data_IF_557386546296
#
_entry.id   IF_557386546296
#
_cell.length_a   1.000
_cell.length_b   1.000
_cell.length_c   1.000
_cell.angle_alpha   90.00
_cell.angle_beta   90.00
_cell.angle_gamma   90.00
#
_symmetry.space_group_name_H-M   'P 1'
#
loop_
_entity.id
_entity.type
_entity.pdbx_description
1 polymer ?
#
# COMPACT_ATOMS: atom_id res chain seq x y z
N UNK A 1 3.93 -4.77 -14.53
CA UNK A 1 3.97 -4.81 -13.12
C UNK A 1 4.63 -3.46 -12.03
N UNK A 2 3.31 -2.21 -12.07
CA UNK A 2 3.69 -0.86 -11.39
C UNK A 2 4.97 -1.14 -10.33
N UNK A 3 6.53 -1.07 -10.65
CA UNK A 3 8.01 -1.01 -9.94
C UNK A 3 7.68 0.31 -8.64
N UNK A 4 6.79 -0.44 -7.88
CA UNK A 4 6.59 0.78 -6.59
C UNK A 4 8.05 0.67 -6.14
N UNK A 5 8.76 1.93 -6.26
CA UNK A 5 10.04 2.32 -5.95
C UNK A 5 10.19 2.44 -4.52
N UNK A 6 11.53 2.06 -3.70
CA UNK A 6 11.67 1.85 -2.79
C UNK A 6 11.44 3.58 -1.67
N UNK A 7 11.22 4.46 -2.37
CA UNK A 7 10.87 5.91 -1.92
C UNK A 7 9.22 5.56 -1.09
N UNK A 8 8.51 5.22 -2.30
CA UNK A 8 7.23 4.96 -2.56
C UNK A 8 6.29 4.61 -1.51
N UNK A 9 6.73 3.08 -1.05
CA UNK A 9 6.91 2.29 -0.24
C UNK A 9 6.57 2.93 0.95
N UNK A 10 7.93 3.53 1.24
CA UNK A 10 8.41 4.38 2.75
C UNK A 10 7.00 5.19 2.82
N UNK A 11 6.99 5.72 2.04
CA UNK A 11 5.56 6.73 2.35
C UNK A 11 4.02 5.96 2.54
N UNK A 12 3.92 5.13 2.12
CA UNK A 12 3.02 4.04 2.19
C UNK A 12 2.69 3.64 3.40
N UNK A 13 3.89 3.05 3.98
CA UNK A 13 4.15 2.43 5.61
C UNK A 13 3.70 3.38 6.22
N UNK A 14 4.41 5.06 6.44
CA UNK A 14 3.73 5.78 6.81
C UNK A 14 2.58 6.64 6.96
N UNK A 15 1.84 6.33 5.95
CA UNK A 15 0.56 6.74 5.84
C UNK A 15 -0.14 5.51 6.57
N UNK A 16 0.04 4.05 6.20
CA UNK A 16 -0.55 3.06 7.23
C UNK A 16 -0.58 2.92 9.02
N UNK A 17 0.06 3.73 9.26
CA UNK A 17 0.79 3.84 10.39
C UNK A 17 -0.28 4.65 11.07
N UNK A 18 -0.84 5.49 10.20
CA UNK A 18 -1.82 6.43 10.84
C UNK A 18 -3.32 6.20 10.13
N UNK A 19 -3.51 5.38 9.83
CA UNK A 19 -4.89 4.96 9.11
C UNK A 19 -5.02 4.12 10.61
N UNK A 20 -6.56 4.72 10.93
CA UNK A 20 -6.58 3.74 12.16
C UNK A 20 -7.45 2.34 11.99
N UNK A 21 -8.13 2.06 10.66
CA UNK A 21 -8.46 1.10 10.56
C UNK A 21 -7.21 -0.42 10.29
N UNK A 22 -5.96 0.31 9.22
CA UNK A 22 -4.58 -0.87 9.70
C UNK A 22 -4.83 -0.84 10.73
N UNK A 23 -4.82 -0.11 11.38
CA UNK A 23 -4.06 -0.15 13.04
C UNK A 23 -4.71 -1.59 13.65
N UNK A 24 -6.66 -1.24 13.83
CA UNK A 24 -7.46 -1.93 14.14
C UNK A 24 -6.54 -3.67 13.80
N UNK A 25 -6.68 -3.50 12.05
CA UNK A 25 -6.17 -5.06 11.36
C UNK A 25 -4.95 -5.05 11.50
N UNK A 26 -3.68 -4.88 12.01
CA UNK A 26 -2.75 -4.79 12.98
C UNK A 26 -2.66 -5.69 14.21
N UNK A 27 -3.32 -4.78 14.97
CA UNK A 27 -3.87 -5.60 16.30
C UNK A 27 -4.55 -7.19 15.94
N UNK A 28 -5.68 -7.17 15.25
CA UNK A 28 -6.24 -8.43 14.62
C UNK A 28 -5.37 -9.48 13.70
N UNK A 29 -4.18 -8.76 13.34
CA UNK A 29 -3.13 -10.16 12.64
C UNK A 29 -2.34 -10.76 13.76
N UNK A 30 -2.06 -9.82 14.92
CA UNK A 30 -1.09 -10.30 15.83
C UNK A 30 -1.59 -11.06 17.12
N UNK A 31 -3.19 -10.84 17.16
CA UNK A 31 -4.10 -11.82 17.91
C UNK A 31 -4.24 -13.41 16.60
N UNK A 32 -3.94 -13.68 15.42
CA UNK A 32 -4.27 -14.19 14.68
C UNK A 32 -5.60 -14.37 14.22
N UNK A 33 -6.46 -13.41 14.27
CA UNK A 33 -7.41 -13.02 13.76
C UNK A 33 -7.92 -13.35 12.33
N UNK A 34 -6.79 -12.38 11.82
CA UNK A 34 -6.78 -12.07 10.88
C UNK A 34 -5.80 -13.05 9.53
N UNK A 35 -6.54 -13.58 8.43
CA UNK A 35 -5.70 -14.24 7.42
C UNK A 35 -5.23 -14.19 6.30
N UNK A 36 -5.86 -13.15 5.86
CA UNK A 36 -5.68 -12.46 4.49
C UNK A 36 -4.86 -11.20 4.63
N UNK A 37 -4.38 -10.45 5.79
CA UNK A 37 -4.28 -9.52 6.18
C UNK A 37 -2.56 -10.16 6.91
N UNK A 38 -1.19 -9.62 5.60
CA UNK A 38 -0.29 -10.00 6.82
C UNK A 38 0.92 -8.86 6.86
N UNK A 39 1.67 -9.13 7.49
CA UNK A 39 2.71 -7.39 7.17
C UNK A 39 3.85 -8.59 6.96
N UNK A 40 4.56 -7.61 5.89
CA UNK A 40 5.92 -7.95 4.96
C UNK A 40 7.22 -7.87 5.53
N UNK A 41 8.26 -8.01 5.10
CA UNK A 41 9.65 -8.19 5.72
C UNK A 41 9.79 -6.30 5.77
N UNK A 42 9.56 -5.52 5.23
CA UNK A 42 9.45 -3.96 4.70
C UNK A 42 8.23 -3.59 6.19
N UNK A 43 7.45 -4.04 7.30
CA UNK A 43 6.73 -3.84 7.71
C UNK A 43 5.24 -3.14 6.96
N UNK A 44 5.27 -3.59 5.57
CA UNK A 44 4.09 -3.01 4.66
C UNK A 44 3.12 -3.80 5.26
N UNK A 45 1.25 -3.29 5.59
CA UNK A 45 0.34 -4.21 5.37
C UNK A 45 -0.04 -4.72 4.12
N UNK A 46 -0.18 -5.98 4.18
CA UNK A 46 -0.66 -6.21 2.54
C UNK A 46 -1.86 -7.04 3.21
N UNK A 47 -3.11 -7.41 2.09
CA UNK A 47 -4.29 -7.96 1.65
C UNK A 47 -3.90 -8.71 0.62
N UNK A 48 -3.80 -10.33 1.01
CA UNK A 48 -3.45 -11.52 -0.03
C UNK A 48 -2.40 -10.85 -0.86
N UNK A 49 -1.49 -10.50 -0.51
CA UNK A 49 -0.35 -10.27 -1.06
C UNK A 49 0.08 -9.00 -1.72
N UNK A 50 -1.59 -8.07 -1.96
CA UNK A 50 -1.19 -6.43 -2.21
C UNK A 50 -1.14 -5.43 -0.85
N UNK A 51 -0.31 -4.55 -1.38
CA UNK A 51 0.00 -3.44 -0.75
C UNK A 51 -1.48 -2.46 -0.21
N UNK A 52 -1.53 -2.70 0.96
CA UNK A 52 -2.95 -1.86 0.88
C UNK A 52 -2.77 -0.29 1.39
N UNK A 53 -3.35 0.13 0.54
CA UNK A 53 -3.24 1.63 0.30
C UNK A 53 -4.37 2.93 0.88
N UNK A 54 -4.10 3.38 2.18
CA UNK A 54 -4.93 3.97 2.49
C UNK A 54 -5.29 5.29 1.60
N UNK A 55 -6.58 5.56 1.61
CA UNK A 55 -7.32 6.66 1.00
C UNK A 55 -7.92 7.52 1.86
N UNK A 56 -6.37 8.05 0.83
CA UNK A 56 -5.53 9.88 0.52
C UNK A 56 -5.11 10.42 -0.50
N UNK A 57 -5.89 11.40 -1.29
CA UNK A 57 -5.83 11.92 -2.18
C UNK A 57 -4.07 12.39 -2.55
N UNK A 58 -3.34 12.55 -1.60
CA UNK A 58 -1.80 12.37 -2.10
C UNK A 58 -1.50 11.26 -2.20
N UNK A 59 -1.91 9.73 -1.75
CA UNK A 59 -1.52 8.77 -2.38
C UNK A 59 -1.85 8.47 -3.47
N UNK A 60 -3.22 8.13 -3.58
CA UNK A 60 -4.09 8.30 -5.31
C UNK A 60 -2.90 9.19 -6.12
N UNK A 61 -2.87 10.39 -5.98
CA UNK A 61 -1.95 10.99 -6.73
C UNK A 61 -0.44 10.59 -7.47
N UNK A 62 -0.18 10.12 -6.07
CA UNK A 62 1.42 9.64 -6.53
C UNK A 62 1.42 8.28 -6.83
N UNK A 63 0.36 7.03 -6.70
CA UNK A 63 0.53 6.56 -7.66
C UNK A 63 0.31 6.44 -9.26
N UNK A 64 -0.66 7.53 -9.22
CA UNK A 64 -1.02 8.02 -10.71
C UNK A 64 0.37 8.67 -11.55
N UNK A 65 0.73 9.13 -10.65
CA UNK A 65 2.35 9.62 -11.34
C UNK A 65 3.56 8.44 -11.38
N UNK A 66 3.67 7.51 -10.10
CA UNK A 66 4.32 6.44 -10.46
C UNK A 66 3.74 5.37 -11.69
N UNK A 67 2.85 5.41 -11.85
CA UNK A 67 1.84 4.62 -13.12
C UNK A 67 2.19 4.94 -14.25
N UNK A 68 2.49 6.49 -14.90
CA UNK A 68 2.72 7.12 -15.09
C UNK A 68 4.27 6.95 -16.55
N UNK A 69 4.91 7.22 -15.19
CA UNK A 69 6.15 6.69 -15.07
C UNK A 69 7.25 5.82 -15.19
N UNK A 70 6.23 4.98 -15.38
CA UNK A 70 6.59 3.11 -14.82
C UNK A 70 6.27 2.77 -16.78
N UNK A 71 5.91 3.23 -17.58
CA UNK A 71 5.51 2.81 -18.81
C UNK A 71 4.34 1.92 -18.99
N UNK A 72 3.18 2.11 -18.10
CA UNK A 72 2.29 1.65 -17.92
C UNK A 72 1.08 2.46 -17.96
N UNK A 73 1.25 3.60 -18.56
CA UNK A 73 0.64 4.60 -20.15
C UNK A 73 0.13 3.82 -21.46
N UNK A 74 -1.16 2.79 -20.92
CA UNK A 74 -2.22 2.68 -21.87
C UNK A 74 -2.69 3.88 -22.63
N UNK A 75 -2.08 4.70 -23.87
CA UNK A 75 -2.77 5.54 -24.33
C UNK A 75 -3.97 5.28 -25.39
N UNK A 76 -5.28 5.17 -25.11
CA UNK A 76 -6.25 4.63 -26.21
C UNK A 76 -6.35 5.85 -27.05
N UNK A 77 -5.34 6.05 -27.93
CA UNK A 77 -5.19 7.22 -28.73
C UNK A 77 -4.74 7.09 -30.08
#
# INVERSE_FOLDING_TARGET
MLKLTNPFLEEIKEYQKRDPKLMEKLVSIDEGRETDFKVDENGIIRYRGRVCVPDVPELRKMILEEGHRSGLSIHPG
#
